data_IF_573664304661
#
_entry.id   IF_573664304661
#
_cell.length_a   1.000
_cell.length_b   1.000
_cell.length_c   1.000
_cell.angle_alpha   90.00
_cell.angle_beta   90.00
_cell.angle_gamma   90.00
#
_symmetry.space_group_name_H-M   'P 1'
#
loop_
_entity.id
_entity.type
_entity.pdbx_description
1 polymer ?
#
# COMPACT_ATOMS: atom_id res chain seq x y z
N UNK A 1 41.98 54.40 -30.21
CA UNK A 1 42.31 54.17 -31.01
C UNK A 1 41.60 53.66 -32.39
N UNK A 2 40.30 53.91 -32.37
CA UNK A 2 39.66 53.79 -33.43
C UNK A 2 39.24 54.91 -34.19
N UNK A 3 38.87 55.63 -32.81
CA UNK A 3 38.37 57.12 -33.31
C UNK A 3 39.31 57.54 -33.86
N UNK A 4 40.40 57.86 -33.73
CA UNK A 4 41.47 58.66 -34.10
C UNK A 4 42.09 58.03 -35.82
N UNK A 5 41.38 56.72 -36.11
CA UNK A 5 41.41 56.59 -37.38
C UNK A 5 40.69 57.15 -38.09
N UNK A 6 39.51 56.89 -37.50
CA UNK A 6 38.52 57.55 -38.53
C UNK A 6 38.24 59.17 -38.62
N UNK A 7 38.79 59.84 -37.88
CA UNK A 7 39.00 61.40 -37.53
C UNK A 7 40.80 61.45 -39.07
N UNK A 8 41.56 60.34 -38.94
CA UNK A 8 42.99 60.95 -39.85
C UNK A 8 42.34 60.47 -41.00
N UNK A 9 41.68 59.44 -41.52
CA UNK A 9 41.31 59.53 -42.42
C UNK A 9 39.91 60.18 -43.16
N UNK A 10 39.22 60.67 -42.27
CA UNK A 10 38.31 62.10 -42.45
C UNK A 10 39.00 63.43 -43.13
N UNK A 11 40.07 63.54 -42.56
CA UNK A 11 40.41 64.49 -42.54
C UNK A 11 41.87 64.64 -43.82
N UNK A 12 42.43 63.34 -44.26
CA UNK A 12 42.70 62.81 -45.52
C UNK A 12 42.04 62.99 -46.64
N UNK A 13 40.25 62.92 -46.69
CA UNK A 13 39.72 63.16 -47.36
C UNK A 13 39.34 64.34 -47.84
N UNK A 14 39.04 65.47 -46.97
CA UNK A 14 39.10 66.78 -46.92
C UNK A 14 40.68 67.23 -47.42
N UNK A 15 41.88 66.90 -47.47
CA UNK A 15 42.84 67.43 -47.72
C UNK A 15 42.68 66.93 -49.19
N UNK A 16 42.51 65.70 -50.27
CA UNK A 16 42.77 65.55 -51.47
C UNK A 16 41.46 65.79 -52.21
N UNK A 17 40.71 67.11 -51.60
CA UNK A 17 39.26 67.52 -52.18
C UNK A 17 39.36 67.95 -53.57
N UNK A 18 40.59 68.54 -53.39
CA UNK A 18 41.08 69.46 -54.88
C UNK A 18 41.81 68.87 -56.04
N UNK A 19 42.13 67.80 -55.81
CA UNK A 19 43.15 67.23 -57.16
C UNK A 19 43.01 66.24 -57.78
N UNK A 20 42.26 64.95 -57.14
CA UNK A 20 42.19 63.57 -58.24
C UNK A 20 40.92 62.87 -58.07
N UNK A 21 39.69 62.82 -58.55
CA UNK A 21 38.72 62.23 -58.63
C UNK A 21 38.62 61.32 -58.53
N UNK A 22 39.59 60.15 -59.16
CA UNK A 22 40.38 58.55 -58.75
C UNK A 22 40.72 58.44 -57.32
N UNK A 23 40.87 59.46 -56.76
CA UNK A 23 41.59 58.86 -55.09
C UNK A 23 40.66 59.18 -54.17
N UNK A 24 39.68 59.81 -54.47
CA UNK A 24 38.33 60.01 -53.35
C UNK A 24 37.30 58.87 -53.45
N UNK A 25 37.34 57.87 -55.01
CA UNK A 25 36.44 56.71 -54.80
C UNK A 25 37.32 55.82 -54.58
N UNK A 26 38.65 55.53 -54.26
CA UNK A 26 39.32 54.52 -53.55
C UNK A 26 39.33 54.55 -52.29
N UNK A 27 39.09 56.02 -51.47
CA UNK A 27 38.96 56.09 -50.01
C UNK A 27 37.40 56.42 -49.39
N UNK A 28 36.75 56.54 -50.28
CA UNK A 28 35.28 55.96 -50.20
C UNK A 28 34.98 54.28 -50.61
N UNK A 29 35.61 53.73 -51.26
CA UNK A 29 35.24 52.52 -51.59
C UNK A 29 36.00 51.69 -50.65
N UNK A 30 36.85 51.82 -49.70
CA UNK A 30 37.76 51.61 -48.76
C UNK A 30 37.17 52.24 -47.38
N UNK A 31 36.48 53.09 -47.26
CA UNK A 31 35.71 53.67 -46.10
C UNK A 31 34.58 52.68 -45.79
N UNK A 32 34.01 52.18 -47.10
CA UNK A 32 32.79 51.57 -47.27
C UNK A 32 33.13 49.95 -46.38
N UNK A 33 34.15 49.56 -47.34
CA UNK A 33 34.69 48.41 -47.19
C UNK A 33 34.83 48.18 -45.56
N UNK A 34 35.42 49.09 -44.81
CA UNK A 34 35.69 48.87 -43.89
C UNK A 34 34.15 49.10 -42.59
N UNK A 35 33.51 49.44 -43.37
CA UNK A 35 32.11 49.84 -42.33
C UNK A 35 31.57 48.13 -43.05
N UNK A 36 31.18 47.38 -43.64
CA UNK A 36 31.08 46.67 -43.99
C UNK A 36 31.61 45.09 -43.11
N UNK A 37 33.09 44.97 -43.08
CA UNK A 37 33.66 44.46 -42.29
C UNK A 37 33.53 44.45 -40.75
N UNK A 38 33.30 46.00 -40.23
CA UNK A 38 32.98 46.07 -38.99
C UNK A 38 31.89 45.69 -38.83
N UNK A 39 30.60 45.82 -39.73
CA UNK A 39 29.03 45.07 -39.36
C UNK A 39 29.02 43.46 -38.93
N UNK A 40 30.11 43.16 -40.30
CA UNK A 40 29.94 41.81 -40.37
C UNK A 40 31.03 40.69 -39.09
N UNK A 41 31.85 41.66 -38.82
CA UNK A 41 32.31 41.36 -37.35
C UNK A 41 31.03 41.05 -36.00
N UNK A 42 30.52 42.19 -36.30
CA UNK A 42 29.34 42.58 -35.36
C UNK A 42 27.97 41.43 -35.04
N UNK A 43 27.91 41.55 -36.06
CA UNK A 43 27.17 40.68 -36.51
C UNK A 43 27.31 38.74 -36.37
N UNK A 44 28.55 38.27 -36.81
CA UNK A 44 29.29 37.00 -36.32
C UNK A 44 29.59 37.03 -35.23
N UNK A 45 29.98 38.09 -34.11
CA UNK A 45 29.99 38.12 -32.98
C UNK A 45 28.54 37.66 -31.99
N UNK A 46 27.17 38.01 -32.67
CA UNK A 46 26.17 38.17 -32.04
C UNK A 46 25.62 36.72 -32.08
N UNK A 47 26.07 36.01 -33.24
CA UNK A 47 25.55 34.70 -33.87
C UNK A 47 26.52 34.10 -32.84
N UNK A 48 27.73 34.08 -32.55
CA UNK A 48 28.73 33.20 -31.91
C UNK A 48 27.48 33.47 -30.08
N UNK A 49 27.06 34.75 -29.91
CA UNK A 49 27.11 34.23 -28.61
C UNK A 49 25.75 33.92 -28.56
N UNK A 50 24.51 33.69 -29.26
CA UNK A 50 23.17 33.09 -29.45
C UNK A 50 23.80 31.69 -29.28
N UNK A 51 24.99 30.75 -29.63
CA UNK A 51 24.60 29.95 -30.11
C UNK A 51 25.61 29.60 -28.63
N UNK A 52 26.67 30.14 -27.97
CA UNK A 52 26.73 29.82 -26.31
C UNK A 52 26.05 30.10 -25.44
N UNK A 53 25.23 30.75 -25.92
CA UNK A 53 23.69 30.87 -24.55
C UNK A 53 22.89 29.15 -24.89
N UNK A 54 22.72 29.04 -25.95
CA UNK A 54 22.07 27.77 -26.24
C UNK A 54 22.58 26.56 -25.96
N UNK A 55 23.77 26.69 -25.81
CA UNK A 55 25.17 25.42 -25.58
C UNK A 55 24.94 25.55 -24.38
N UNK A 56 25.40 26.32 -23.71
CA UNK A 56 24.93 26.97 -21.77
C UNK A 56 23.67 25.76 -21.64
N UNK A 57 22.40 26.59 -21.77
CA UNK A 57 21.18 25.89 -21.34
C UNK A 57 20.91 24.63 -21.56
N UNK A 58 21.38 23.74 -22.92
CA UNK A 58 21.37 22.44 -23.30
C UNK A 58 22.32 21.67 -22.19
N UNK A 59 23.26 21.81 -21.84
CA UNK A 59 24.12 21.30 -21.18
C UNK A 59 23.62 21.27 -19.65
N UNK A 60 22.74 22.49 -19.27
CA UNK A 60 22.47 22.51 -17.89
C UNK A 60 21.16 21.96 -18.04
N UNK A 61 20.04 21.79 -18.60
CA UNK A 61 19.07 20.29 -19.08
C UNK A 61 20.14 19.20 -19.02
N UNK A 62 20.91 18.57 -19.91
CA UNK A 62 21.41 17.28 -19.75
C UNK A 62 21.78 16.93 -18.25
N UNK A 63 22.38 18.09 -17.38
CA UNK A 63 23.05 17.90 -15.94
C UNK A 63 21.90 17.65 -15.04
N UNK A 64 20.70 18.21 -14.90
CA UNK A 64 19.64 18.12 -14.48
C UNK A 64 18.72 16.59 -14.68
N UNK A 65 18.47 16.30 -16.07
CA UNK A 65 18.23 15.01 -16.74
C UNK A 65 18.98 13.95 -15.64
N UNK A 66 20.94 14.02 -16.17
CA UNK A 66 21.01 13.16 -15.40
C UNK A 66 21.18 12.99 -14.06
N UNK A 67 20.84 13.84 -13.23
CA UNK A 67 20.89 13.75 -11.64
C UNK A 67 19.56 13.22 -11.53
N UNK A 68 18.66 13.40 -12.61
CA UNK A 68 17.29 13.11 -11.97
C UNK A 68 17.35 11.31 -12.10
N UNK A 69 18.41 11.53 -13.68
CA UNK A 69 18.07 9.65 -14.00
C UNK A 69 18.90 8.94 -12.61
N UNK A 70 19.81 9.41 -12.22
CA UNK A 70 20.54 8.70 -11.38
C UNK A 70 19.69 8.70 -10.09
N UNK A 71 19.15 9.47 -9.34
CA UNK A 71 18.03 9.11 -8.19
C UNK A 71 16.83 8.41 -8.71
N UNK A 72 16.34 8.16 -10.03
CA UNK A 72 15.22 7.13 -10.54
C UNK A 72 16.38 5.87 -10.48
N UNK A 73 17.30 5.61 -10.93
CA UNK A 73 17.96 4.06 -10.62
C UNK A 73 18.00 3.89 -9.44
N UNK A 74 18.47 4.85 -8.28
CA UNK A 74 18.78 4.08 -6.91
C UNK A 74 17.14 3.84 -6.51
N UNK A 75 16.15 4.93 -6.32
CA UNK A 75 14.74 4.17 -6.20
C UNK A 75 14.41 3.07 -6.62
N UNK A 76 14.87 2.78 -8.10
CA UNK A 76 14.70 1.61 -8.59
C UNK A 76 15.32 0.46 -7.78
N UNK A 77 16.70 0.48 -7.31
CA UNK A 77 17.60 -0.42 -6.95
C UNK A 77 16.97 -0.94 -5.25
N UNK A 78 16.66 -0.02 -4.56
CA UNK A 78 15.62 0.03 -3.46
C UNK A 78 14.59 -0.43 -3.62
N UNK A 79 13.19 -0.42 -4.82
CA UNK A 79 12.39 -1.14 -4.74
C UNK A 79 12.20 -2.69 -5.03
N UNK A 80 13.77 -2.71 -5.72
CA UNK A 80 13.66 -3.94 -6.05
C UNK A 80 13.67 -4.81 -4.81
N UNK A 81 14.82 -4.65 -4.36
CA UNK A 81 15.39 -5.39 -2.95
C UNK A 81 14.12 -5.39 -1.51
N UNK A 82 13.12 -4.43 -1.97
CA UNK A 82 11.88 -4.85 -1.15
C UNK A 82 10.97 -5.45 -1.86
N UNK A 83 11.01 -5.31 -3.01
CA UNK A 83 10.32 -6.62 -3.47
C UNK A 83 10.89 -8.21 -3.30
N UNK A 84 11.82 -8.20 -3.48
CA UNK A 84 13.07 -9.83 -3.18
C UNK A 84 12.27 -9.88 -2.04
N UNK A 85 12.58 -9.34 -1.11
CA UNK A 85 12.46 -9.43 0.52
C UNK A 85 10.75 -10.04 0.39
N UNK A 86 9.93 -8.88 -0.12
CA UNK A 86 8.60 -9.74 0.31
C UNK A 86 8.07 -10.54 -0.30
N UNK A 87 8.68 -11.08 -1.92
CA UNK A 87 8.79 -12.43 -2.89
C UNK A 87 8.81 -13.53 -1.48
N UNK A 88 10.17 -13.79 -0.84
CA UNK A 88 10.71 -14.63 0.02
C UNK A 88 9.99 -14.54 1.17
N UNK A 89 8.93 -13.53 1.49
CA UNK A 89 8.20 -13.77 2.70
C UNK A 89 6.78 -14.88 2.21
N UNK A 90 6.42 -13.72 0.94
CA UNK A 90 5.25 -14.65 0.57
C UNK A 90 5.44 -16.03 0.29
N UNK A 91 6.37 -16.57 -0.12
CA UNK A 91 7.19 -18.08 -0.50
C UNK A 91 6.66 -18.48 0.76
N UNK A 92 7.16 -18.23 1.92
CA UNK A 92 7.31 -18.79 3.47
C UNK A 92 5.94 -18.96 4.01
N UNK A 93 5.05 -17.77 4.39
CA UNK A 93 4.08 -17.97 4.23
C UNK A 93 2.89 -18.82 3.53
N UNK A 94 3.10 -19.32 2.47
CA UNK A 94 2.42 -19.84 1.14
C UNK A 94 2.74 -21.64 1.96
N UNK A 95 4.05 -21.45 2.24
CA UNK A 95 4.63 -23.13 2.81
C UNK A 95 3.62 -23.36 3.86
N UNK A 96 3.66 -22.14 5.15
CA UNK A 96 3.10 -22.65 6.19
C UNK A 96 1.34 -22.72 6.24
N UNK A 97 0.92 -22.12 5.33
CA UNK A 97 -0.79 -22.25 4.51
C UNK A 97 -0.83 -23.95 4.17
N UNK A 98 0.31 -23.92 3.19
CA UNK A 98 0.13 -25.98 2.54
C UNK A 98 0.32 -26.65 4.17
N UNK A 99 1.15 -26.31 4.95
CA UNK A 99 1.73 -27.40 5.52
C UNK A 99 0.13 -27.04 6.74
N UNK A 100 -0.57 -26.11 7.28
CA UNK A 100 -1.61 -26.12 8.18
C UNK A 100 -2.77 -26.63 7.55
N UNK A 101 -2.90 -26.23 6.30
CA UNK A 101 -3.62 -26.84 5.01
C UNK A 101 -3.68 -28.21 5.34
N UNK A 102 -2.45 -29.21 5.16
CA UNK A 102 -2.53 -30.45 5.66
C UNK A 102 -2.73 -31.21 6.74
N UNK A 103 -2.24 -30.36 7.74
CA UNK A 103 -2.25 -30.68 9.26
C UNK A 103 -4.29 -30.76 9.47
N UNK A 104 -5.09 -29.69 8.97
CA UNK A 104 -6.15 -29.82 9.07
C UNK A 104 -7.10 -30.98 8.52
N UNK A 105 -6.50 -31.22 7.10
CA UNK A 105 -7.16 -32.36 6.26
C UNK A 105 -6.93 -34.06 7.09
N UNK A 106 -5.75 -33.73 7.49
CA UNK A 106 -5.05 -35.35 8.08
C UNK A 106 -6.26 -35.38 9.63
N UNK A 107 -6.82 -33.71 10.30
CA UNK A 107 -7.19 -34.07 11.68
C UNK A 107 -8.82 -34.38 11.15
N UNK A 108 -9.16 -33.57 10.24
CA UNK A 108 -10.57 -33.95 9.88
C UNK A 108 -11.06 -35.17 9.39
N UNK A 109 -10.32 -36.11 8.79
CA UNK A 109 -10.25 -37.66 8.35
C UNK A 109 -9.67 -38.38 9.62
N UNK A 110 -9.71 -38.13 10.76
CA UNK A 110 -9.00 -38.94 12.24
C UNK A 110 -10.34 -38.57 13.10
N UNK A 111 -11.62 -38.03 12.97
CA UNK A 111 -12.50 -37.88 14.06
C UNK A 111 -13.69 -39.08 13.39
N UNK A 112 -13.47 -40.08 13.96
CA UNK A 112 -14.94 -40.79 13.38
C UNK A 112 -16.44 -39.91 13.46
N UNK A 113 -17.15 -39.69 12.33
CA UNK A 113 -18.03 -38.90 12.51
C UNK A 113 -19.43 -39.81 13.32
N UNK A 114 -19.70 -40.37 13.82
CA UNK A 114 -20.36 -40.90 14.76
C UNK A 114 -20.78 -40.07 15.68
N UNK A 115 -22.46 -39.53 15.95
CA UNK A 115 -23.34 -38.53 16.40
C UNK A 115 -22.14 -39.16 17.93
N UNK A 116 -21.53 -37.75 18.69
CA UNK A 116 -20.97 -37.82 19.49
C UNK A 116 -21.38 -37.89 20.94
N UNK A 117 -22.74 -37.19 20.90
CA UNK A 117 -23.10 -37.23 22.32
C UNK A 117 -24.71 -38.02 22.41
N UNK A 118 -24.41 -39.23 22.78
CA UNK A 118 -25.82 -39.34 23.34
C UNK A 118 -26.52 -39.13 24.87
N UNK A 119 -27.06 -38.88 25.12
CA UNK A 119 -28.15 -38.16 26.10
C UNK A 119 -27.23 -38.37 27.48
N UNK A 120 -27.07 -39.72 27.32
CA UNK A 120 -26.09 -40.44 28.65
C UNK A 120 -24.63 -40.12 29.22
N UNK A 121 -24.38 -39.11 27.84
CA UNK A 121 -23.14 -38.60 27.77
C UNK A 121 -23.01 -36.83 28.35
N UNK A 122 -24.14 -36.39 28.17
CA UNK A 122 -23.98 -35.01 28.51
C UNK A 122 -23.33 -34.71 30.08
N UNK A 123 -23.32 -35.40 31.07
CA UNK A 123 -22.91 -34.88 32.17
C UNK A 123 -21.69 -35.35 32.41
N UNK A 124 -20.85 -36.27 31.42
CA UNK A 124 -19.48 -36.51 31.10
C UNK A 124 -18.91 -35.37 30.67
N UNK A 125 -19.46 -34.54 29.54
CA UNK A 125 -18.95 -33.31 28.62
C UNK A 125 -19.29 -32.41 29.67
N UNK A 126 -20.09 -32.27 30.65
CA UNK A 126 -20.54 -31.07 31.66
C UNK A 126 -19.61 -31.40 32.40
N UNK A 127 -18.84 -32.80 32.93
CA UNK A 127 -17.94 -32.81 33.39
C UNK A 127 -16.14 -32.67 33.16
N UNK A 128 -16.15 -32.63 31.80
CA UNK A 128 -14.68 -32.03 31.22
C UNK A 128 -15.26 -30.68 31.38
N UNK A 129 -16.27 -29.99 31.01
CA UNK A 129 -16.75 -28.39 30.99
C UNK A 129 -16.35 -27.76 32.40
N UNK A 130 -16.48 -28.42 33.75
CA UNK A 130 -15.64 -28.03 34.75
C UNK A 130 -14.62 -28.16 35.06
N UNK A 131 -14.00 -28.62 34.43
CA UNK A 131 -12.35 -27.92 34.83
C UNK A 131 -11.99 -27.20 34.21
N UNK A 132 -12.00 -27.42 33.05
CA UNK A 132 -11.63 -25.92 32.27
C UNK A 132 -12.20 -24.66 32.53
N UNK A 133 -13.62 -24.66 32.89
CA UNK A 133 -14.50 -23.46 33.06
C UNK A 133 -15.17 -23.83 34.40
N UNK A 134 -15.00 -23.62 35.84
CA UNK A 134 -15.68 -23.95 36.85
C UNK A 134 -16.84 -22.58 37.11
N UNK A 135 -16.60 -21.63 36.87
CA UNK A 135 -17.26 -20.18 37.41
C UNK A 135 -18.47 -20.85 36.76
N UNK A 136 -18.30 -20.74 35.41
CA UNK A 136 -19.49 -20.76 34.11
C UNK A 136 -20.32 -21.98 34.78
N UNK A 137 -19.98 -22.58 34.92
CA UNK A 137 -20.74 -24.49 35.39
C UNK A 137 -21.81 -24.04 36.93
N UNK A 138 -20.74 -23.46 37.74
CA UNK A 138 -21.40 -23.76 38.86
C UNK A 138 -23.04 -22.71 38.88
N UNK A 139 -22.31 -20.88 37.45
CA UNK A 139 -23.62 -20.60 37.56
C UNK A 139 -24.79 -21.45 36.77
N UNK A 140 -24.74 -21.87 35.63
CA UNK A 140 -25.40 -22.66 34.79
C UNK A 140 -25.89 -23.96 36.03
N UNK A 141 -25.40 -24.44 36.61
CA UNK A 141 -26.11 -25.50 38.02
C UNK A 141 -26.43 -24.64 38.82
N UNK A 142 -26.98 -23.54 38.81
CA UNK A 142 -27.67 -22.78 39.94
C UNK A 142 -28.77 -23.16 39.85
N UNK A 143 -29.75 -23.39 41.27
CA UNK A 143 -30.78 -23.90 41.33
C UNK A 143 -32.08 -23.28 40.99
N UNK A 144 -31.54 -22.17 41.14
CA UNK A 144 -32.72 -20.81 40.87
C UNK A 144 -32.96 -20.92 38.90
N UNK A 145 -32.09 -21.45 37.90
CA UNK A 145 -33.04 -21.94 36.75
C UNK A 145 -33.07 -23.15 36.55
N UNK A 146 -32.99 -24.63 37.54
CA UNK A 146 -33.60 -25.57 37.09
C UNK A 146 -33.18 -26.00 35.62
N UNK A 147 -31.91 -25.90 34.89
CA UNK A 147 -31.95 -26.51 33.72
C UNK A 147 -31.67 -27.64 33.72
N UNK A 148 -31.84 -28.53 32.56
CA UNK A 148 -31.68 -29.87 33.00
C UNK A 148 -29.87 -30.02 32.26
N UNK A 149 -29.60 -31.30 32.60
CA UNK A 149 -28.06 -31.73 31.65
C UNK A 149 -28.08 -31.10 30.32
N UNK A 150 -28.97 -31.41 29.44
CA UNK A 150 -29.50 -31.15 27.83
C UNK A 150 -28.96 -29.65 27.33
N UNK A 151 -29.73 -28.71 28.72
CA UNK A 151 -29.87 -27.48 28.46
C UNK A 151 -28.65 -26.62 28.42
N UNK A 152 -27.65 -27.45 29.60
CA UNK A 152 -26.20 -26.71 30.34
C UNK A 152 -25.68 -27.09 28.92
N UNK A 153 -25.69 -28.24 28.59
CA UNK A 153 -25.06 -28.49 26.88
C UNK A 153 -25.25 -27.53 25.98
N UNK A 154 -26.15 -27.36 25.91
CA UNK A 154 -26.42 -26.11 25.14
C UNK A 154 -26.28 -24.64 25.14
N UNK A 155 -25.83 -24.12 26.86
CA UNK A 155 -25.42 -23.41 27.01
C UNK A 155 -24.45 -23.16 26.65
N UNK A 156 -23.34 -24.26 27.12
CA UNK A 156 -21.87 -24.45 26.99
C UNK A 156 -21.59 -24.53 25.39
N UNK A 157 -22.38 -25.50 24.54
CA UNK A 157 -22.00 -24.91 22.78
C UNK A 157 -22.01 -23.28 22.43
N UNK A 158 -23.30 -23.12 22.88
CA UNK A 158 -23.77 -21.15 23.01
C UNK A 158 -22.20 -20.56 23.18
N UNK A 159 -21.68 -20.73 24.14
CA UNK A 159 -20.85 -19.90 25.06
C UNK A 159 -19.14 -19.74 24.32
N UNK A 160 -19.35 -21.24 23.54
CA UNK A 160 -18.25 -21.59 22.57
C UNK A 160 -18.61 -21.13 21.32
N UNK A 161 -19.54 -19.99 21.12
CA UNK A 161 -19.90 -19.18 19.73
C UNK A 161 -20.35 -20.76 18.74
N UNK A 162 -20.41 -22.36 19.25
CA UNK A 162 -20.80 -23.22 18.03
C UNK A 162 -22.19 -23.11 17.28
N UNK A 163 -21.68 -23.47 16.32
CA UNK A 163 -22.28 -22.62 15.05
C UNK A 163 -24.13 -23.98 15.05
N UNK A 164 -25.74 -23.77 14.59
CA UNK A 164 -26.27 -24.12 14.86
C UNK A 164 -26.47 -25.54 13.86
N UNK A 165 -25.58 -25.57 12.88
CA UNK A 165 -25.49 -26.83 12.07
C UNK A 165 -24.06 -28.17 12.23
N UNK A 166 -23.55 -27.26 13.09
CA UNK A 166 -22.88 -28.18 13.93
C UNK A 166 -23.36 -28.70 15.51
N UNK A 167 -23.95 -27.95 16.05
CA UNK A 167 -25.34 -28.74 17.13
C UNK A 167 -25.99 -29.53 16.63
N UNK A 168 -26.80 -29.54 15.84
CA UNK A 168 -27.80 -30.32 15.49
C UNK A 168 -26.90 -31.95 14.82
N UNK A 169 -26.05 -31.94 14.08
CA UNK A 169 -25.09 -32.96 14.18
C UNK A 169 -24.62 -33.55 15.79
N UNK A 170 -24.08 -32.52 16.03
CA UNK A 170 -23.54 -33.27 17.71
C UNK A 170 -24.75 -33.83 18.57
N UNK A 171 -25.41 -33.08 18.20
CA UNK A 171 -26.69 -33.82 19.54
C UNK A 171 -27.82 -34.48 18.92
N UNK A 172 -27.39 -34.89 17.21
CA UNK A 172 -28.69 -35.47 16.74
C UNK A 172 -29.94 -34.84 17.02
N UNK A 173 -30.63 -33.65 17.02
CA UNK A 173 -31.51 -33.00 16.90
C UNK A 173 -31.16 -31.94 15.98
N UNK A 174 -32.68 -32.04 14.92
CA UNK A 174 -33.01 -31.20 13.81
C UNK A 174 -33.18 -29.47 15.13
N UNK A 175 -33.34 -28.70 13.80
CA UNK A 175 -33.33 -27.35 14.38
C UNK A 175 -34.21 -26.90 15.09
N UNK A 176 -35.54 -27.21 14.81
CA UNK A 176 -36.72 -27.05 15.27
C UNK A 176 -36.76 -27.12 17.13
N UNK A 177 -36.00 -28.80 17.30
CA UNK A 177 -36.00 -29.14 18.66
C UNK A 177 -34.78 -27.89 19.30
N UNK A 178 -33.61 -27.77 18.66
CA UNK A 178 -32.88 -26.68 19.32
C UNK A 178 -33.48 -25.54 20.08
N UNK A 179 -34.20 -24.58 18.28
CA UNK A 179 -35.24 -23.81 18.87
C UNK A 179 -35.98 -23.77 19.70
N UNK A 180 -36.68 -24.59 20.06
CA UNK A 180 -37.78 -24.76 21.39
C UNK A 180 -36.72 -24.71 22.32
N UNK A 181 -35.57 -25.76 22.35
CA UNK A 181 -34.35 -25.36 23.37
C UNK A 181 -33.96 -24.62 24.33
N UNK A 182 -33.51 -23.61 23.06
CA UNK A 182 -33.28 -22.30 23.38
C UNK A 182 -33.97 -21.33 24.01
N UNK A 183 -35.32 -21.86 23.16
CA UNK A 183 -36.15 -20.52 23.52
C UNK A 183 -36.65 -21.12 25.11
N UNK A 184 -36.93 -22.17 25.51
CA UNK A 184 -36.67 -22.71 27.53
C UNK A 184 -35.78 -22.13 28.36
N UNK A 185 -34.42 -22.44 27.71
CA UNK A 185 -33.64 -21.60 28.21
C UNK A 185 -33.44 -20.15 28.83
N UNK A 186 -33.79 -19.69 27.58
CA UNK A 186 -34.13 -18.24 27.87
C UNK A 186 -35.06 -17.86 28.98
N UNK A 187 -36.34 -18.62 28.73
CA UNK A 187 -37.45 -18.03 30.17
C UNK A 187 -36.66 -18.56 31.17
N UNK A 188 -36.07 -19.83 31.26
CA UNK A 188 -35.34 -20.21 32.47
C UNK A 188 -34.45 -19.00 33.78
N UNK A 189 -33.58 -18.92 32.15
CA UNK A 189 -32.81 -17.76 32.80
C UNK A 189 -32.88 -16.01 32.34
N UNK A 190 -34.19 -15.60 32.60
CA UNK A 190 -34.24 -14.52 32.01
C UNK A 190 -33.85 -13.59 31.14
N UNK A 191 -33.29 -14.63 29.77
CA UNK A 191 -32.40 -13.77 28.80
C UNK A 191 -33.64 -13.39 27.78
N UNK A 192 -33.25 -11.78 27.47
CA UNK A 192 -34.67 -11.37 26.75
C UNK A 192 -34.12 -12.05 25.63
N UNK A 193 -35.60 -11.96 24.94
CA UNK A 193 -35.97 -12.64 23.09
C UNK A 193 -34.85 -12.27 22.45
N UNK A 194 -34.37 -10.98 22.27
CA UNK A 194 -33.56 -10.72 21.28
C UNK A 194 -32.10 -11.04 21.42
N UNK A 195 -31.87 -11.18 22.75
CA UNK A 195 -30.33 -11.62 23.25
C UNK A 195 -29.44 -12.74 22.68
N UNK A 196 -28.35 -13.18 22.29
CA UNK A 196 -27.84 -14.29 22.04
C UNK A 196 -27.65 -14.96 23.73
N UNK A 197 -27.63 -15.81 23.79
CA UNK A 197 -27.61 -16.82 24.60
C UNK A 197 -25.86 -17.00 25.31
N UNK A 198 -25.32 -16.54 24.59
CA UNK A 198 -24.03 -16.92 24.04
C UNK A 198 -23.38 -15.89 24.68
N UNK A 199 -23.42 -14.58 24.17
CA UNK A 199 -23.70 -13.52 24.52
C UNK A 199 -23.30 -13.10 26.01
N UNK A 200 -24.71 -13.10 25.82
CA UNK A 200 -25.80 -13.21 27.26
C UNK A 200 -24.12 -13.63 28.60
N UNK A 201 -23.95 -15.35 28.60
CA UNK A 201 -22.70 -15.77 29.05
C UNK A 201 -21.57 -15.21 29.01
N UNK A 202 -21.02 -14.81 28.17
CA UNK A 202 -19.71 -14.18 28.17
C UNK A 202 -19.38 -13.04 28.84
N UNK A 203 -20.77 -12.30 28.83
CA UNK A 203 -21.19 -10.60 29.61
C UNK A 203 -20.51 -11.12 30.89
N UNK A 204 -21.84 -12.08 31.15
CA UNK A 204 -21.65 -12.38 32.99
C UNK A 204 -20.81 -13.17 33.54
N UNK A 205 -19.74 -13.68 32.72
CA UNK A 205 -18.54 -14.44 32.70
C UNK A 205 -16.97 -13.31 33.24
N UNK A 206 -17.58 -11.85 32.42
CA UNK A 206 -16.44 -10.76 32.41
C UNK A 206 -16.47 -10.55 33.85
#
# INVERSE_FOLDING_TARGET
METTYTITLTVISLLFYKKDHYAMDFIRTSLVDVKYTQLYLLLSCILLFIAIINRIKSYQKAQKAAAIKKQLCKELEIQRAITEEHAATISLLQKEITSLTEQKNVADSSFPHTNILHATEYDKFIHYFQISNPCLLSYLKSPEFKLTSYEIVLCLFAYLNTSSSHIEYLLNKKHDTLKKARQRIKVKMQIDNKDNIGNFLREKMR
#
